data_IF_205326307548
#
_entry.id   IF_205326307548
#
_cell.length_a   1.000
_cell.length_b   1.000
_cell.length_c   1.000
_cell.angle_alpha   90.00
_cell.angle_beta   90.00
_cell.angle_gamma   90.00
#
_symmetry.space_group_name_H-M   'P 1'
#
loop_
_entity.id
_entity.type
_entity.pdbx_description
1 polymer ?
#
# COMPACT_ATOMS: atom_id res chain seq x y z
N UNK A 1 -21.06 -29.66 -13.47
CA UNK A 1 -20.04 -29.21 -13.59
C UNK A 1 -19.88 -27.77 -13.00
N UNK A 2 -19.20 -27.71 -11.74
CA UNK A 2 -19.64 -26.50 -10.97
C UNK A 2 -18.31 -25.53 -11.52
N UNK A 3 -18.47 -24.40 -11.75
CA UNK A 3 -17.59 -23.32 -11.93
C UNK A 3 -17.64 -22.75 -10.95
N UNK A 4 -16.11 -23.11 -10.22
CA UNK A 4 -15.87 -22.17 -9.26
C UNK A 4 -15.43 -20.91 -9.64
N UNK A 5 -16.23 -20.12 -8.80
CA UNK A 5 -16.01 -19.03 -9.13
C UNK A 5 -14.38 -18.18 -8.58
N UNK A 6 -14.37 -17.15 -9.46
CA UNK A 6 -13.05 -16.30 -9.48
C UNK A 6 -12.64 -16.30 -7.40
N UNK A 7 -11.79 -16.81 -7.06
CA UNK A 7 -10.64 -16.51 -5.68
C UNK A 7 -11.11 -15.28 -5.44
N UNK A 8 -11.09 -15.21 -3.81
CA UNK A 8 -11.67 -13.68 -3.46
C UNK A 8 -10.11 -13.19 -3.50
N UNK A 9 -9.76 -11.50 -3.32
CA UNK A 9 -8.83 -11.04 -3.18
C UNK A 9 -8.80 -10.42 -1.65
N UNK A 10 -7.98 -10.97 -0.80
CA UNK A 10 -7.69 -10.30 0.67
C UNK A 10 -6.81 -9.17 0.59
N UNK A 11 -7.27 -7.91 1.26
CA UNK A 11 -6.22 -7.02 0.87
C UNK A 11 -6.30 -6.46 2.26
N UNK A 12 -4.90 -5.99 3.28
CA UNK A 12 -4.64 -5.32 4.20
C UNK A 12 -4.38 -4.21 3.69
N UNK A 13 -4.76 -3.18 4.87
CA UNK A 13 -4.37 -1.93 3.90
C UNK A 13 -3.52 -1.10 5.34
N UNK A 14 -2.53 -0.04 4.96
CA UNK A 14 -2.08 -0.03 6.22
C UNK A 14 -1.82 1.78 5.95
N UNK A 15 -1.86 2.83 6.81
CA UNK A 15 -1.74 4.09 6.71
C UNK A 15 -0.65 4.47 7.37
N UNK A 16 -0.62 5.95 7.52
CA UNK A 16 0.53 6.35 8.46
C UNK A 16 0.12 7.29 9.43
N UNK A 17 0.30 7.14 10.62
CA UNK A 17 0.29 8.20 11.45
C UNK A 17 0.89 10.01 11.08
N UNK A 18 0.20 11.03 11.73
CA UNK A 18 0.63 12.29 11.41
C UNK A 18 2.46 12.21 11.51
N UNK A 19 2.93 13.17 10.94
CA UNK A 19 4.39 13.29 11.65
C UNK A 19 4.61 15.06 10.87
N UNK A 20 6.14 15.14 11.61
CA UNK A 20 6.59 16.46 11.44
C UNK A 20 6.19 17.01 9.91
N UNK A 21 6.12 18.39 10.13
CA UNK A 21 5.32 19.13 8.97
C UNK A 21 3.74 18.91 8.39
N UNK A 22 3.71 17.85 8.44
CA UNK A 22 1.82 17.26 8.27
C UNK A 22 0.81 16.82 9.26
N UNK A 23 -0.16 18.08 9.82
CA UNK A 23 -0.60 17.78 10.88
C UNK A 23 -1.44 16.84 10.74
N UNK A 24 -2.48 16.81 9.64
CA UNK A 24 -3.38 16.06 9.38
C UNK A 24 -2.52 14.83 8.05
N UNK A 25 -2.34 13.67 8.32
CA UNK A 25 -2.03 12.91 7.60
C UNK A 25 -3.54 12.14 6.87
N UNK A 26 -3.92 12.53 5.58
CA UNK A 26 -4.75 11.90 4.94
C UNK A 26 -4.71 10.17 4.80
N UNK A 27 -3.95 9.65 5.00
CA UNK A 27 -3.97 8.24 4.76
C UNK A 27 -4.44 7.61 6.11
N UNK A 28 -3.96 8.22 7.61
CA UNK A 28 -4.61 8.25 8.37
C UNK A 28 -6.11 7.68 8.32
N UNK A 29 -6.27 9.29 8.74
CA UNK A 29 -8.09 8.95 8.31
C UNK A 29 -8.54 8.24 7.30
N UNK A 30 -8.06 8.42 6.24
CA UNK A 30 -8.65 7.21 5.07
C UNK A 30 -8.69 5.79 5.79
N UNK A 31 -7.81 5.24 6.14
CA UNK A 31 -7.47 4.01 7.17
C UNK A 31 -8.26 3.57 7.80
N UNK A 32 -8.68 4.31 8.70
CA UNK A 32 -8.95 4.47 9.88
C UNK A 32 -10.96 4.26 9.82
N UNK A 33 -11.57 5.39 8.57
CA UNK A 33 -12.83 5.01 7.99
C UNK A 33 -13.17 4.33 7.00
N UNK A 34 -12.11 3.08 6.39
CA UNK A 34 -12.13 2.48 5.40
C UNK A 34 -13.48 1.26 5.42
N UNK A 35 -13.32 1.15 6.45
CA UNK A 35 -14.25 -0.25 6.95
C UNK A 35 -15.72 0.42 6.96
N UNK A 36 -15.86 1.44 8.10
CA UNK A 36 -17.37 1.87 7.93
C UNK A 36 -17.38 2.58 6.33
N UNK A 37 -16.53 3.13 5.80
CA UNK A 37 -16.89 3.56 4.34
C UNK A 37 -17.75 2.23 3.35
N UNK A 38 -16.81 1.02 3.47
CA UNK A 38 -17.49 0.04 2.59
C UNK A 38 -18.54 -0.51 2.95
N UNK A 39 -18.82 -0.77 4.63
CA UNK A 39 -19.75 -1.20 5.10
C UNK A 39 -20.85 -0.30 4.46
N UNK A 40 -20.81 0.74 4.35
CA UNK A 40 -22.42 1.60 4.18
C UNK A 40 -22.12 1.86 2.69
N UNK A 41 -21.27 1.61 1.86
CA UNK A 41 -21.43 1.62 0.42
C UNK A 41 -21.81 -0.02 -0.33
N UNK A 42 -21.41 -0.53 0.49
CA UNK A 42 -21.42 -1.99 -0.52
C UNK A 42 -19.71 -2.43 -0.45
N UNK A 43 -19.58 -3.76 -0.35
CA UNK A 43 -17.94 -4.38 -0.27
C UNK A 43 -17.88 -4.74 -1.82
N UNK A 44 -17.11 -4.16 -2.66
CA UNK A 44 -16.38 -5.10 -4.14
C UNK A 44 -16.25 -6.42 -3.89
N UNK A 45 -17.26 -6.98 -5.11
CA UNK A 45 -17.51 -8.35 -5.27
C UNK A 45 -15.88 -8.74 -5.27
N UNK A 46 -16.08 -10.18 -4.45
CA UNK A 46 -14.81 -11.15 -4.66
C UNK A 46 -13.40 -10.20 -3.73
N UNK A 47 -13.51 -8.99 -2.71
CA UNK A 47 -12.87 -8.39 -2.00
C UNK A 47 -12.97 -8.94 -0.36
N UNK A 48 -12.30 -9.49 0.02
CA UNK A 48 -12.07 -9.36 1.25
C UNK A 48 -10.88 -8.10 2.00
N UNK A 49 -11.65 -7.46 3.24
CA UNK A 49 -10.70 -6.52 3.68
C UNK A 49 -10.52 -7.01 5.40
N UNK A 50 -9.01 -7.37 4.76
CA UNK A 50 -8.35 -8.54 5.75
C UNK A 50 -8.04 -7.51 7.38
N UNK A 51 -7.37 -6.56 7.30
CA UNK A 51 -7.03 -5.61 8.33
C UNK A 51 -7.03 -4.33 7.73
N UNK A 52 -6.88 -2.91 8.59
CA UNK A 52 -6.80 -1.35 8.47
C UNK A 52 -5.83 -1.11 9.70
N UNK A 53 -4.58 -1.14 9.16
CA UNK A 53 -3.35 -0.64 10.52
C UNK A 53 -2.77 0.44 10.14
N UNK A 54 -2.68 1.52 11.54
CA UNK A 54 -1.75 2.73 11.59
C UNK A 54 -0.72 2.37 11.50
N UNK A 55 0.16 2.75 10.63
CA UNK A 55 1.77 2.49 11.03
C UNK A 55 2.52 4.04 11.67
N UNK A 56 3.56 3.54 12.57
CA UNK A 56 4.22 5.06 13.14
C UNK A 56 5.05 5.76 11.30
N UNK A 57 5.07 7.27 11.66
CA UNK A 57 5.93 7.61 10.68
C UNK A 57 7.24 7.48 10.52
N UNK A 58 7.93 6.47 11.32
CA UNK A 58 9.53 6.04 11.71
C UNK A 58 9.72 4.97 10.88
N UNK A 59 11.11 4.67 10.71
CA UNK A 59 11.12 3.90 8.96
C UNK A 59 11.35 2.43 10.60
N UNK A 60 11.85 2.60 11.49
CA UNK A 60 12.46 1.64 12.60
C UNK A 60 11.33 1.02 13.36
N UNK A 61 10.41 2.41 13.68
CA UNK A 61 9.12 2.20 14.14
C UNK A 61 7.72 1.41 13.89
N UNK A 62 7.66 1.55 12.44
CA UNK A 62 6.80 1.28 11.77
C UNK A 62 6.71 -0.62 11.42
N UNK A 63 8.89 -1.01 11.89
CA UNK A 63 8.81 -2.15 11.64
C UNK A 63 7.96 -3.45 12.33
N UNK A 64 7.77 -3.23 13.25
CA UNK A 64 6.94 -4.18 14.49
C UNK A 64 5.53 -4.44 13.77
N UNK A 65 4.84 -3.11 13.97
CA UNK A 65 3.41 -3.68 13.23
C UNK A 65 3.50 -3.92 11.43
N UNK A 66 4.51 -3.58 11.32
CA UNK A 66 4.26 -4.23 9.85
C UNK A 66 4.94 -6.06 10.04
N UNK A 67 6.12 -6.08 10.36
CA UNK A 67 5.76 -7.49 10.40
C UNK A 67 4.61 -8.48 10.76
N UNK A 68 3.98 -8.31 12.38
CA UNK A 68 3.02 -8.90 12.81
C UNK A 68 2.20 -8.53 11.84
N UNK A 69 1.52 -7.61 10.79
CA UNK A 69 0.47 -7.71 9.64
C UNK A 69 1.36 -8.78 8.65
N UNK A 70 2.29 -9.02 8.00
CA UNK A 70 3.17 -9.78 7.45
C UNK A 70 2.56 -11.19 8.08
N UNK A 71 3.22 -11.56 9.04
CA UNK A 71 2.56 -13.22 9.83
C UNK A 71 1.44 -13.29 9.51
N UNK A 72 0.73 -12.27 10.15
CA UNK A 72 -0.75 -12.46 10.03
C UNK A 72 -1.87 -13.03 8.82
N UNK A 73 -0.77 -12.01 7.53
CA UNK A 73 -1.31 -12.44 6.15
C UNK A 73 -1.30 -13.85 5.77
N UNK A 74 -0.30 -14.29 6.12
CA UNK A 74 0.27 -15.50 5.63
C UNK A 74 -0.38 -17.15 5.84
N UNK A 75 -0.30 -16.71 7.82
CA UNK A 75 -0.99 -17.66 8.40
C UNK A 75 -2.36 -18.02 7.94
N UNK A 76 -2.87 -17.14 7.60
CA UNK A 76 -4.74 -16.97 7.21
C UNK A 76 -4.78 -17.45 5.62
N UNK A 77 -3.61 -17.97 5.12
CA UNK A 77 -3.40 -18.18 3.89
C UNK A 77 -3.24 -19.86 3.82
N UNK A 78 -2.27 -20.81 5.09
CA UNK A 78 -2.24 -21.58 5.59
C UNK A 78 -3.03 -22.67 6.07
N UNK A 79 -3.93 -22.19 6.36
CA UNK A 79 -5.13 -22.37 7.41
C UNK A 79 -6.27 -23.02 6.29
N UNK A 80 -6.25 -22.56 4.99
CA UNK A 80 -7.50 -22.56 3.99
C UNK A 80 -7.62 -23.47 3.30
N UNK A 81 -8.34 -23.90 2.52
CA UNK A 81 -8.58 -24.80 1.81
C UNK A 81 -7.95 -24.88 0.49
N UNK A 82 -8.11 -25.79 -0.87
CA UNK A 82 -7.22 -25.45 -2.02
C UNK A 82 -8.08 -24.53 -3.05
N UNK A 83 -8.60 -23.39 -2.30
CA UNK A 83 -8.80 -22.37 -3.29
C UNK A 83 -8.23 -20.90 -2.26
N UNK A 84 -6.83 -20.97 -2.90
CA UNK A 84 -6.44 -19.94 -2.08
C UNK A 84 -6.40 -18.72 -2.75
N UNK A 85 -7.14 -17.98 -1.88
CA UNK A 85 -7.44 -16.07 -2.25
C UNK A 85 -5.85 -15.61 -2.50
N UNK A 86 -6.08 -14.76 -3.10
CA UNK A 86 -4.88 -14.05 -3.46
C UNK A 86 -4.98 -12.82 -2.52
N UNK A 87 -3.69 -12.59 -1.83
CA UNK A 87 -3.50 -11.46 -0.69
C UNK A 87 -2.13 -10.38 -1.13
N UNK A 88 -2.96 -9.01 -0.77
CA UNK A 88 -2.24 -7.87 -1.17
C UNK A 88 -2.25 -7.00 -0.20
N UNK A 89 -1.18 -6.68 -0.15
CA UNK A 89 -0.36 -5.66 0.88
C UNK A 89 -0.83 -4.06 0.61
N UNK A 90 -1.34 -3.50 0.81
CA UNK A 90 -1.64 -1.68 0.09
C UNK A 90 -1.44 -1.18 1.30
N UNK A 91 -0.23 -0.15 0.74
CA UNK A 91 0.45 0.34 1.69
C UNK A 91 -0.09 2.30 1.09
N UNK A 92 -0.69 2.79 1.89
CA UNK A 92 -0.74 4.26 1.45
C UNK A 92 0.02 5.40 2.22
N UNK A 93 0.80 6.60 1.02
CA UNK A 93 1.33 6.84 2.38
C UNK A 93 1.25 9.03 2.06
N UNK A 94 0.98 9.96 2.22
CA UNK A 94 1.12 11.20 1.75
C UNK A 94 2.21 11.40 1.32
N UNK A 95 2.08 12.13 0.26
CA UNK A 95 3.03 13.18 -1.10
C UNK A 95 2.61 14.59 -0.68
N UNK A 96 3.30 15.41 0.17
CA UNK A 96 2.61 16.66 0.67
C UNK A 96 2.48 18.10 -0.55
N UNK A 97 3.38 17.31 -1.52
CA UNK A 97 3.64 18.20 -2.64
C UNK A 97 3.53 17.53 -3.88
N UNK A 98 2.04 16.78 -3.64
CA UNK A 98 1.18 16.76 -5.07
C UNK A 98 0.02 16.70 -4.87
N UNK A 99 -0.36 16.79 -6.25
CA UNK A 99 -1.84 17.36 -6.51
C UNK A 99 -2.43 15.96 -7.09
N UNK A 100 -1.59 15.15 -7.00
CA UNK A 100 -2.39 13.63 -7.71
C UNK A 100 -1.84 12.45 -6.95
N UNK A 101 -2.71 11.49 -7.01
CA UNK A 101 -2.71 9.92 -6.94
C UNK A 101 -1.31 9.64 -7.49
N UNK A 102 -0.09 8.49 -6.63
CA UNK A 102 0.49 7.84 -7.63
C UNK A 102 0.42 6.53 -7.17
N UNK A 103 0.66 5.63 -7.75
CA UNK A 103 0.39 3.94 -7.50
C UNK A 103 2.39 4.00 -7.58
N UNK A 104 3.18 2.94 -6.84
CA UNK A 104 4.06 2.94 -7.01
C UNK A 104 4.56 1.64 -7.74
N UNK A 105 5.63 1.38 -8.76
CA UNK A 105 5.60 0.51 -9.18
C UNK A 105 7.04 -0.38 -8.43
N UNK A 106 7.27 0.64 -7.70
CA UNK A 106 8.70 -0.18 -7.58
C UNK A 106 9.23 1.05 -6.17
N UNK A 107 10.27 0.20 -4.93
CA UNK A 107 10.92 0.88 -4.39
C UNK A 107 12.20 0.29 -4.30
N UNK A 108 12.92 1.31 -3.47
CA UNK A 108 14.97 0.97 -3.85
C UNK A 108 15.25 0.27 -2.45
N UNK A 109 16.24 -0.09 -2.45
CA UNK A 109 16.82 -0.41 -1.10
C UNK A 109 17.79 0.64 -0.54
N UNK A 110 17.20 1.61 -0.30
CA UNK A 110 17.78 2.87 -0.05
C UNK A 110 16.93 4.02 1.45
N UNK A 111 18.10 3.98 2.72
CA UNK A 111 17.42 4.64 3.14
C UNK A 111 18.29 6.31 3.41
N UNK A 112 17.94 7.27 2.52
CA UNK A 112 18.30 8.43 2.52
C UNK A 112 17.32 9.50 3.13
N UNK A 113 16.96 9.87 4.57
CA UNK A 113 16.03 10.14 4.67
C UNK A 113 16.69 12.29 4.80
N UNK A 114 15.91 13.06 4.30
CA UNK A 114 15.89 14.38 4.73
C UNK A 114 15.77 15.00 5.60
N UNK A 115 14.85 14.91 6.33
CA UNK A 115 15.05 14.79 7.49
C UNK A 115 14.65 13.97 8.32
N UNK A 116 15.15 13.99 10.10
CA UNK A 116 14.74 13.09 11.25
C UNK A 116 12.91 12.48 10.86
N UNK A 117 12.81 11.15 10.71
CA UNK A 117 11.43 10.77 11.28
C UNK A 117 10.58 10.74 12.61
N UNK A 118 10.00 10.64 12.98
CA UNK A 118 9.32 10.84 14.41
C UNK A 118 10.01 10.53 15.74
N UNK A 119 10.72 9.43 14.76
CA UNK A 119 11.71 8.92 17.00
C UNK A 119 13.33 9.14 16.22
N UNK A 120 13.13 10.51 15.43
CA UNK A 120 14.48 11.20 15.72
C UNK A 120 15.87 10.57 14.52
N UNK A 121 15.48 9.48 13.88
CA UNK A 121 16.24 8.34 12.65
C UNK A 121 16.29 9.39 11.71
N UNK A 122 17.71 9.68 11.12
CA UNK A 122 18.31 10.06 9.83
C UNK A 122 19.10 9.43 8.97
N UNK A 123 18.64 7.88 8.69
CA UNK A 123 20.16 7.22 7.69
C UNK A 123 20.42 8.16 6.83
N UNK A 124 21.05 8.41 6.16
CA UNK A 124 21.98 8.87 4.92
C UNK A 124 23.05 7.30 4.03
N UNK A 125 21.99 7.08 3.04
CA UNK A 125 23.33 5.72 1.84
C UNK A 125 23.34 4.77 3.00
N UNK A 126 22.16 4.39 3.74
CA UNK A 126 22.04 3.28 4.33
C UNK A 126 21.32 2.16 3.29
N UNK A 127 21.77 1.00 3.47
CA UNK A 127 20.97 0.23 2.82
C UNK A 127 19.74 -0.48 3.45
N UNK A 128 18.22 -0.99 2.80
CA UNK A 128 17.47 -1.04 3.66
C UNK A 128 17.40 -2.71 4.37
N UNK A 129 18.27 -3.47 3.31
CA UNK A 129 18.52 -4.68 3.44
C UNK A 129 20.02 -5.50 2.40
N UNK A 130 20.94 -5.14 3.87
CA UNK A 130 22.11 -5.49 3.52
C UNK A 130 22.18 -6.40 2.41
N UNK A 131 21.57 -7.94 2.71
CA UNK A 131 21.37 -8.87 1.78
C UNK A 131 20.86 -8.21 0.74
N UNK A 132 20.38 -7.62 0.31
CA UNK A 132 20.02 -7.28 -1.07
C UNK A 132 21.33 -6.66 -1.86
N UNK A 133 22.00 -6.48 -1.36
CA UNK A 133 23.44 -5.93 -1.86
C UNK A 133 23.10 -3.73 -2.06
N UNK A 134 23.49 -3.81 -3.38
CA UNK A 134 23.88 -2.45 -3.61
C UNK A 134 22.29 -0.86 -2.95
N UNK A 135 22.22 -0.19 -2.38
CA UNK A 135 21.63 0.40 -2.14
C UNK A 135 20.58 1.33 -3.67
N UNK A 136 20.97 0.68 -4.32
CA UNK A 136 20.42 0.76 -6.48
C UNK A 136 19.99 -0.42 -6.80
N UNK A 137 19.60 -1.55 -5.39
CA UNK A 137 19.12 -2.30 -5.89
C UNK A 137 17.33 -2.19 -5.91
N UNK A 138 16.64 -1.81 -7.05
CA UNK A 138 14.94 -1.70 -6.93
C UNK A 138 14.28 -3.11 -6.45
N UNK A 139 13.24 -2.86 -5.82
CA UNK A 139 12.17 -4.56 -6.30
C UNK A 139 11.04 -3.67 -6.93
N UNK A 140 10.03 -4.12 -7.13
CA UNK A 140 8.91 -4.31 -7.98
C UNK A 140 7.96 -5.12 -7.75
N UNK A 141 6.59 -4.76 -7.77
CA UNK A 141 5.56 -5.24 -7.83
C UNK A 141 4.86 -5.50 -8.91
N UNK A 142 4.66 -7.07 -8.67
CA UNK A 142 4.15 -8.15 -9.89
C UNK A 142 2.50 -7.55 -10.04
N UNK A 143 1.92 -6.73 -9.51
CA UNK A 143 0.50 -5.77 -10.00
C UNK A 143 0.72 -4.73 -11.21
N UNK A 144 -0.29 -5.07 -12.14
CA UNK A 144 -0.14 -4.40 -13.40
C UNK A 144 -0.20 -3.08 -13.46
N UNK A 145 0.56 -2.30 -12.50
CA UNK A 145 0.25 -0.52 -11.63
C UNK A 145 -0.32 0.20 -13.20
N UNK A 146 0.13 -0.17 -14.44
CA UNK A 146 0.00 1.02 -15.30
C UNK A 146 -1.43 0.51 -16.01
N UNK A 147 -2.13 -0.64 -15.99
CA UNK A 147 -3.23 -1.05 -16.26
C UNK A 147 -4.33 -0.51 -15.08
N UNK A 148 -3.85 -0.67 -14.07
CA UNK A 148 -4.65 -0.46 -12.51
C UNK A 148 -4.81 1.04 -13.04
N UNK A 149 -4.04 2.01 -13.05
CA UNK A 149 -3.46 3.77 -13.24
C UNK A 149 -4.76 3.80 -14.57
N UNK A 150 -4.45 3.10 -15.44
CA UNK A 150 -5.35 3.51 -16.95
C UNK A 150 -7.12 3.02 -16.23
N UNK A 151 -7.58 1.98 -15.65
CA UNK A 151 -8.43 1.55 -15.10
C UNK A 151 -9.01 2.59 -14.50
N UNK A 152 -8.22 3.78 -13.32
CA UNK A 152 -8.77 4.81 -12.34
C UNK A 152 -8.83 5.77 -13.09
N UNK A 153 -8.10 6.33 -14.20
CA UNK A 153 -7.87 7.46 -14.73
C UNK A 153 -9.23 7.34 -15.67
N UNK A 154 -9.65 5.96 -16.33
CA UNK A 154 -11.37 5.64 -17.10
C UNK A 154 -12.63 6.24 -16.17
N UNK A 155 -12.13 5.83 -14.54
CA UNK A 155 -13.47 6.44 -13.45
C UNK A 155 -13.12 7.66 -13.27
N UNK A 156 -12.22 9.27 -13.75
CA UNK A 156 -11.85 9.88 -13.45
C UNK A 156 -10.94 10.48 -12.47
N UNK A 157 -10.25 9.34 -12.06
CA UNK A 157 -9.06 10.06 -11.09
C UNK A 157 -7.99 10.65 -11.58
N UNK A 158 -7.14 11.94 -11.43
CA UNK A 158 -5.81 12.15 -11.18
C UNK A 158 -4.83 11.21 -10.78
N UNK A 159 -4.75 10.31 -11.27
CA UNK A 159 -3.23 8.88 -11.19
C UNK A 159 -2.87 8.59 -12.36
N UNK A 160 -1.26 8.24 -11.78
CA UNK A 160 -0.11 8.06 -12.24
C UNK A 160 0.21 6.86 -11.73
N UNK A 161 1.35 5.92 -12.66
CA UNK A 161 2.47 5.18 -12.60
C UNK A 161 3.62 5.88 -11.48
N UNK A 162 3.82 5.83 -10.94
CA UNK A 162 5.51 6.44 -10.09
C UNK A 162 6.35 5.42 -9.94
N UNK A 163 7.62 5.71 -10.27
CA UNK A 163 9.31 4.55 -10.33
C UNK A 163 9.59 5.03 -9.30
N UNK A 164 9.24 5.74 -8.39
CA UNK A 164 10.25 6.47 -7.20
C UNK A 164 9.02 6.93 -6.21
N UNK A 165 9.03 5.68 -4.98
CA UNK A 165 8.51 5.80 -3.51
C UNK A 165 9.26 6.78 -2.87
N UNK A 166 10.58 7.78 -3.44
CA UNK A 166 11.37 8.33 -2.66
C UNK A 166 12.74 7.58 -1.99
N UNK A 167 12.96 8.28 -0.68
CA UNK A 167 13.89 7.72 0.17
C UNK A 167 13.60 7.57 1.29
N UNK A 168 12.39 8.17 1.59
CA UNK A 168 11.67 7.76 3.40
C UNK A 168 11.36 7.20 3.45
N UNK A 169 10.67 7.17 4.84
CA UNK A 169 9.35 6.00 5.42
C UNK A 169 8.68 5.21 4.59
N UNK A 170 8.06 6.13 3.75
CA UNK A 170 6.91 4.99 2.68
C UNK A 170 8.26 4.52 1.85
N UNK A 171 9.09 4.57 1.17
CA UNK A 171 10.24 3.60 0.54
C UNK A 171 10.54 2.62 1.32
N UNK A 172 10.95 2.91 2.45
CA UNK A 172 11.31 1.89 4.01
C UNK A 172 10.42 0.94 3.83
N UNK A 173 9.51 1.04 4.03
CA UNK A 173 7.73 0.31 4.25
C UNK A 173 7.94 -0.48 2.96
N UNK A 174 7.49 0.39 1.70
CA UNK A 174 7.02 -0.87 0.72
C UNK A 174 8.39 -1.81 0.37
N UNK A 175 9.88 -1.17 0.45
CA UNK A 175 10.92 -2.26 0.31
C UNK A 175 10.69 -3.29 1.03
N UNK A 176 10.20 -3.42 2.48
CA UNK A 176 10.10 -4.37 3.07
C UNK A 176 8.95 -5.27 2.65
N UNK A 177 7.75 -4.86 2.70
CA UNK A 177 6.35 -5.20 2.17
C UNK A 177 7.15 -5.87 0.31
N UNK A 178 7.78 -5.37 -0.71
CA UNK A 178 8.24 -6.01 -2.03
C UNK A 178 8.97 -6.97 -1.75
N UNK A 179 10.01 -6.67 -0.55
CA UNK A 179 10.78 -8.72 -0.44
C UNK A 179 9.65 -9.21 0.57
N UNK A 180 8.92 -9.16 1.23
CA UNK A 180 8.08 -10.06 1.90
C UNK A 180 6.65 -10.54 1.01
N UNK A 181 6.54 -10.00 0.00
CA UNK A 181 5.60 -10.67 -0.92
C UNK A 181 6.15 -11.35 -1.86
N UNK A 182 7.20 -11.17 -2.24
CA UNK A 182 8.15 -12.44 -3.53
C UNK A 182 8.54 -13.43 -3.04
N UNK A 183 8.83 -13.14 -1.69
CA UNK A 183 9.28 -14.64 -1.18
C UNK A 183 7.86 -15.74 -0.61
N UNK A 184 6.78 -14.54 -0.21
CA UNK A 184 5.37 -15.85 0.14
C UNK A 184 4.52 -15.79 -1.44
N UNK A 185 4.96 -15.00 -1.99
CA UNK A 185 4.23 -15.01 -3.10
C UNK A 185 2.42 -14.69 -3.03
N UNK A 186 2.66 -13.60 -2.57
CA UNK A 186 1.67 -12.50 -2.03
C UNK A 186 1.82 -11.62 -3.51
N UNK A 187 0.83 -10.33 -3.07
CA UNK A 187 1.72 -8.86 -3.82
C UNK A 187 1.24 -7.76 -2.97
N UNK A 188 2.07 -6.48 -3.29
CA UNK A 188 1.56 -5.30 -2.21
C UNK A 188 2.16 -3.87 -3.21
N UNK A 189 1.25 -3.23 -3.25
CA UNK A 189 1.55 -2.20 -3.73
C UNK A 189 1.13 -0.90 -2.65
N UNK A 190 2.09 0.49 -3.13
CA UNK A 190 1.76 1.60 -2.50
C UNK A 190 1.35 2.25 -3.01
N UNK A 191 0.57 3.29 -2.73
CA UNK A 191 -0.16 4.46 -3.02
C UNK A 191 0.55 6.13 -2.49
N UNK A 192 0.80 7.00 -3.30
CA UNK A 192 1.00 8.49 -2.65
C UNK A 192 -0.41 9.18 -2.69
N UNK A 193 -0.60 9.83 -2.14
CA UNK A 193 -2.01 10.62 -2.05
C UNK A 193 -1.69 11.78 -1.47
N UNK A 194 -2.24 12.57 -2.30
CA UNK A 194 -1.89 14.14 -2.25
C UNK A 194 -2.81 14.79 -1.24
N UNK A 195 -2.70 16.07 0.16
CA UNK A 195 -3.50 16.38 1.06
C UNK A 195 -4.53 16.50 0.57
N UNK A 196 -5.28 16.55 1.56
CA UNK A 196 -7.26 17.12 1.34
C UNK A 196 -7.48 18.44 0.71
N UNK A 197 -6.27 19.18 1.20
CA UNK A 197 -6.02 20.75 0.27
C UNK A 197 -6.29 20.30 -1.13
N UNK A 198 -5.58 19.60 -1.63
CA UNK A 198 -5.39 19.62 -3.32
C UNK A 198 -6.37 18.33 -3.96
N UNK A 199 -6.61 17.62 -2.98
CA UNK A 199 -8.03 16.35 -3.61
C UNK A 199 -9.08 15.92 -2.24
N UNK A 200 -10.05 16.85 -2.05
CA UNK A 200 -10.79 16.81 -1.01
C UNK A 200 -11.20 15.47 -0.14
N UNK A 201 -11.39 15.03 0.92
CA UNK A 201 -11.14 13.45 1.89
C UNK A 201 -12.53 12.56 1.34
N UNK A 202 -13.55 13.07 0.66
CA UNK A 202 -14.48 12.06 -0.06
C UNK A 202 -14.16 11.92 -1.50
N UNK A 203 -13.37 12.83 -2.16
CA UNK A 203 -13.00 11.98 -3.67
C UNK A 203 -11.54 11.21 -3.06
N UNK A 204 -10.91 11.36 -2.14
CA UNK A 204 -9.83 9.98 -1.70
C UNK A 204 -10.54 8.95 -1.37
N UNK A 205 -11.60 9.11 -0.24
CA UNK A 205 -12.40 8.09 0.06
C UNK A 205 -12.58 6.84 -1.36
N UNK A 206 -13.57 7.78 -2.46
CA UNK A 206 -13.95 7.31 -3.27
C UNK A 206 -12.79 6.75 -4.15
N UNK A 207 -11.89 7.16 -4.59
CA UNK A 207 -10.80 7.03 -4.82
C UNK A 207 -10.33 5.29 -4.46
N UNK A 208 -10.08 5.34 -3.00
CA UNK A 208 -9.84 4.01 -2.27
C UNK A 208 -10.57 2.67 -3.11
N UNK A 209 -12.03 3.02 -2.96
CA UNK A 209 -13.14 1.94 -3.33
C UNK A 209 -13.07 1.45 -4.57
N UNK A 210 -12.92 2.52 -5.47
CA UNK A 210 -12.88 2.49 -7.16
C UNK A 210 -11.60 1.19 -6.89
N UNK A 211 -10.09 2.04 -6.37
CA UNK A 211 -8.61 1.13 -6.38
C UNK A 211 -9.04 -0.53 -5.61
N UNK A 212 -10.00 -0.38 -5.06
CA UNK A 212 -10.33 -1.59 -4.34
C UNK A 212 -11.05 -2.57 -5.48
N UNK A 213 -12.46 -1.98 -6.19
CA UNK A 213 -12.85 -2.95 -7.02
C UNK A 213 -12.16 -3.27 -8.15
N UNK A 214 -10.91 -2.49 -8.84
CA UNK A 214 -10.23 -2.78 -9.80
C UNK A 214 -9.46 -3.88 -9.25
N UNK A 215 -8.68 -3.51 -7.96
CA UNK A 215 -7.98 -4.85 -7.52
C UNK A 215 -8.38 -6.31 -7.28
N UNK A 216 -9.68 -6.63 -7.05
CA UNK A 216 -10.64 -6.96 -6.82
C UNK A 216 -11.14 -8.31 -8.11
N UNK A 217 -11.08 -7.36 -9.37
CA UNK A 217 -11.44 -7.79 -10.91
C UNK A 217 -9.92 -7.94 -11.32
N UNK A 218 -8.85 -7.79 -11.04
CA UNK A 218 -7.45 -8.14 -11.75
C UNK A 218 -7.54 -9.59 -11.91
N UNK A 219 -8.23 -10.77 -11.16
CA UNK A 219 -8.28 -12.06 -10.77
C UNK A 219 -9.43 -12.79 -11.90
N UNK A 220 -10.22 -11.44 -12.77
CA UNK A 220 -11.11 -11.70 -13.78
C UNK A 220 -10.73 -11.81 -14.95
N UNK A 221 -9.58 -11.44 -15.16
CA UNK A 221 -8.35 -11.09 -16.74
C UNK A 221 -8.01 -12.31 -16.69
#
# INVERSE_FOLDING_TARGET
MGSEGPSPVTVHVTGFKRFYGVAENPTEKIVRNLQSFLEKRGMPKGLVLGSCTILEAAGQGALGPLYELFESSVVNRECGSLNQGQVILLHFGVNSGSHRFALENQAVNEATFRCPDELGWKPQRVPIMSSDGSILQSRQTTLPVKEISKSLQQMGYDVAPSDDAGRFVCNYVYYHSLRFAEKHGIRSLFVHFPLFSAIDEEVQMLFVASLLEVLASLNLL
#
